data_IF_963896294600
#
_entry.id   IF_963896294600
#
_cell.length_a   1.000
_cell.length_b   1.000
_cell.length_c   1.000
_cell.angle_alpha   90.00
_cell.angle_beta   90.00
_cell.angle_gamma   90.00
#
_symmetry.space_group_name_H-M   'P 1'
#
loop_
_entity.id
_entity.type
_entity.pdbx_description
1 polymer ?
#
# COMPACT_ATOMS: atom_id res chain seq x y z
N UNK A 1 -20.41 9.50 -7.56
CA UNK A 1 -20.00 8.61 -8.06
C UNK A 1 -18.76 9.06 -8.67
N UNK A 2 -18.03 8.37 -9.07
CA UNK A 2 -16.71 8.35 -9.90
C UNK A 2 -16.54 7.82 -10.96
N UNK A 3 -16.68 8.73 -12.38
CA UNK A 3 -16.26 8.31 -13.49
C UNK A 3 -15.76 7.10 -13.43
N UNK A 4 -15.36 6.60 -14.60
CA UNK A 4 -14.29 5.24 -15.10
C UNK A 4 -12.99 5.62 -15.26
N UNK A 5 -12.87 7.20 -15.08
CA UNK A 5 -10.99 7.45 -15.26
C UNK A 5 -10.74 7.85 -14.22
N UNK A 6 -11.81 8.46 -12.73
CA UNK A 6 -11.60 8.56 -11.70
C UNK A 6 -11.34 7.28 -10.99
N UNK A 7 -12.24 6.55 -11.18
CA UNK A 7 -11.55 4.93 -10.63
C UNK A 7 -10.97 4.37 -11.08
N UNK A 8 -10.05 4.51 -11.99
CA UNK A 8 -9.25 3.71 -12.56
C UNK A 8 -7.62 4.50 -11.63
N UNK A 9 -7.88 6.17 -11.79
CA UNK A 9 -7.26 7.14 -11.27
C UNK A 9 -6.74 6.19 -9.69
N UNK A 10 -7.80 5.98 -9.02
CA UNK A 10 -7.78 5.72 -7.25
C UNK A 10 -7.47 4.16 -7.49
N UNK A 11 -7.52 3.80 -8.10
CA UNK A 11 -6.97 1.90 -8.09
C UNK A 11 -5.33 2.01 -8.52
N UNK A 12 -5.24 3.00 -9.80
CA UNK A 12 -3.50 3.21 -10.09
C UNK A 12 -3.26 3.51 -8.42
N UNK A 13 -3.62 4.76 -8.25
CA UNK A 13 -3.02 5.29 -6.91
C UNK A 13 -2.70 3.69 -5.67
N UNK A 14 -3.69 3.41 -5.25
CA UNK A 14 -3.71 2.38 -4.54
C UNK A 14 -2.61 1.27 -4.78
N UNK A 15 -2.74 0.64 -5.94
CA UNK A 15 -1.28 0.24 -6.59
C UNK A 15 0.04 0.62 -6.34
N UNK A 16 -0.01 1.78 -6.78
CA UNK A 16 1.35 1.90 -6.34
C UNK A 16 1.61 2.49 -4.87
N UNK A 17 0.42 2.81 -3.69
CA UNK A 17 1.03 2.65 -2.82
C UNK A 17 1.44 1.66 -2.30
N UNK A 18 0.41 0.04 -2.47
CA UNK A 18 0.97 -1.19 -2.37
C UNK A 18 2.39 -1.73 -2.47
N UNK A 19 3.13 -1.04 -3.90
CA UNK A 19 4.35 -1.31 -4.08
C UNK A 19 5.40 -0.71 -3.12
N UNK A 20 4.41 0.56 -2.73
CA UNK A 20 5.57 1.38 -1.98
C UNK A 20 5.78 0.63 -0.60
N UNK A 21 4.38 0.41 0.49
CA UNK A 21 4.19 -0.61 1.20
C UNK A 21 5.76 -2.04 1.41
N UNK A 22 5.22 -2.81 -0.17
CA UNK A 22 5.67 -3.90 -0.12
C UNK A 22 7.27 -3.69 0.00
N UNK A 23 8.01 -2.51 0.02
CA UNK A 23 8.90 -1.90 -0.53
C UNK A 23 9.87 -1.66 0.60
N UNK A 24 8.69 -1.25 1.96
CA UNK A 24 8.86 -0.97 3.22
C UNK A 24 9.29 -2.29 3.87
N UNK A 25 8.20 -3.13 3.82
CA UNK A 25 8.44 -4.61 4.19
C UNK A 25 9.65 -4.62 4.20
N UNK A 26 10.15 -4.97 2.62
CA UNK A 26 11.19 -5.94 2.17
C UNK A 26 12.29 -5.27 2.68
N UNK A 27 12.40 -3.90 3.08
CA UNK A 27 13.66 -3.11 3.71
C UNK A 27 13.69 -3.35 5.09
N UNK A 28 12.59 -3.69 5.84
CA UNK A 28 12.65 -3.99 7.61
C UNK A 28 12.98 -5.36 7.70
N UNK A 29 12.62 -6.72 6.52
CA UNK A 29 12.84 -7.57 6.60
C UNK A 29 14.63 -7.82 6.21
N UNK A 30 15.29 -7.14 5.30
CA UNK A 30 16.18 -6.95 5.40
C UNK A 30 17.18 -6.80 6.82
N UNK A 31 17.15 -5.68 7.18
CA UNK A 31 17.65 -5.27 8.42
C UNK A 31 16.88 -5.83 9.50
N UNK A 32 16.40 -6.97 9.63
CA UNK A 32 15.88 -7.44 11.18
C UNK A 32 17.51 -7.42 11.58
N UNK A 33 18.50 -7.69 11.46
CA UNK A 33 19.64 -8.03 12.41
C UNK A 33 20.59 -7.18 12.03
N UNK A 34 19.89 -5.51 12.06
CA UNK A 34 20.70 -4.63 11.88
C UNK A 34 20.33 -3.60 12.90
N UNK A 35 22.16 -3.33 13.88
CA UNK A 35 22.06 -3.43 15.17
C UNK A 35 20.96 -1.37 14.76
N UNK A 36 19.99 -0.89 15.84
CA UNK A 36 19.82 0.12 15.47
C UNK A 36 18.52 0.53 14.90
N UNK A 37 18.43 -0.61 13.77
CA UNK A 37 17.62 0.03 12.57
C UNK A 37 16.16 -0.16 13.21
N UNK A 38 15.16 0.98 12.74
CA UNK A 38 13.92 1.61 12.60
C UNK A 38 13.22 0.91 11.79
N UNK A 39 11.87 0.12 12.10
CA UNK A 39 10.83 0.18 10.70
C UNK A 39 10.09 1.24 10.67
N UNK A 40 9.89 0.91 9.47
CA UNK A 40 8.77 2.16 8.83
C UNK A 40 7.45 1.04 8.40
N UNK A 41 6.70 2.00 7.88
CA UNK A 41 5.61 1.97 6.93
C UNK A 41 5.09 2.80 5.96
N UNK A 42 4.30 2.19 5.05
CA UNK A 42 3.81 2.86 4.44
C UNK A 42 2.27 3.47 4.78
N UNK A 43 1.61 4.43 5.09
CA UNK A 43 0.48 4.90 5.28
C UNK A 43 -0.40 5.29 3.66
N UNK A 44 -1.21 4.54 3.23
CA UNK A 44 -2.23 5.79 2.41
C UNK A 44 -3.58 5.62 2.80
N UNK A 45 -3.96 4.62 3.32
CA UNK A 45 -5.73 4.21 3.42
C UNK A 45 -6.46 5.39 3.85
N UNK A 46 -6.38 6.21 4.82
CA UNK A 46 -6.77 7.19 5.62
C UNK A 46 -6.80 8.12 4.51
N UNK A 47 -5.73 8.82 3.61
CA UNK A 47 -5.68 9.94 2.73
C UNK A 47 -6.57 9.30 1.94
N UNK A 48 -6.25 8.20 1.56
CA UNK A 48 -7.43 7.63 0.15
C UNK A 48 -9.01 7.75 0.70
N UNK A 49 -8.85 7.33 1.85
CA UNK A 49 -10.67 7.72 2.54
C UNK A 49 -11.14 9.30 2.31
N UNK A 50 -10.27 9.93 2.89
CA UNK A 50 -10.51 11.07 3.02
C UNK A 50 -10.57 11.57 1.62
N UNK A 51 -9.79 11.44 0.43
CA UNK A 51 -9.46 12.06 -0.56
C UNK A 51 -11.07 11.95 -1.37
N UNK A 52 -11.70 10.40 -1.22
CA UNK A 52 -12.74 10.00 -1.90
C UNK A 52 -14.10 10.57 -1.12
N UNK A 53 -13.91 10.91 0.44
CA UNK A 53 -15.32 11.93 0.91
C UNK A 53 -15.63 13.33 0.64
N UNK A 54 -14.02 13.97 0.43
CA UNK A 54 -13.62 15.02 0.14
C UNK A 54 -13.53 15.88 -1.24
N UNK A 55 -13.10 14.98 -2.45
CA UNK A 55 -12.69 14.97 -3.04
C UNK A 55 -11.21 15.60 -3.32
N UNK A 56 -10.76 15.75 -2.54
CA UNK A 56 -9.00 16.23 -2.58
C UNK A 56 -7.94 14.93 -3.08
N UNK A 57 -6.83 15.26 -2.98
CA UNK A 57 -5.71 14.46 -3.53
C UNK A 57 -5.37 13.23 -2.34
N UNK A 58 -5.14 11.93 -2.40
CA UNK A 58 -4.49 11.02 -1.79
C UNK A 58 -3.03 11.08 -1.75
N UNK A 59 -2.44 10.84 -0.72
CA UNK A 59 -0.87 10.50 -0.58
C UNK A 59 -1.00 9.27 0.00
N UNK A 60 0.55 8.99 -0.17
CA UNK A 60 1.21 7.92 0.65
C UNK A 60 2.27 8.24 1.56
N UNK A 61 2.29 7.91 2.79
CA UNK A 61 3.12 8.79 3.43
C UNK A 61 3.94 7.64 4.51
N UNK A 62 5.89 8.12 4.39
CA UNK A 62 6.41 6.50 4.86
C UNK A 62 6.45 7.30 6.42
N UNK A 63 6.11 6.48 7.68
CA UNK A 63 6.30 7.01 9.13
C UNK A 63 6.70 5.90 10.01
N UNK A 64 7.20 6.34 10.84
CA UNK A 64 7.41 4.87 11.54
C UNK A 64 6.51 3.88 12.08
N UNK A 65 6.91 2.40 12.28
CA UNK A 65 5.81 1.63 12.94
C UNK A 65 6.05 2.01 14.37
N UNK A 66 6.77 1.88 14.86
CA UNK A 66 6.61 2.51 16.20
C UNK A 66 6.29 1.67 17.51
N UNK A 67 7.30 0.41 17.30
CA UNK A 67 7.20 -0.65 17.82
C UNK A 67 8.29 -0.67 18.81
N UNK A 68 8.56 -1.55 19.69
CA UNK A 68 9.39 -1.74 20.63
C UNK A 68 10.36 -1.95 20.70
N UNK A 69 11.75 -1.83 20.88
CA UNK A 69 12.82 -1.91 20.42
C UNK A 69 13.44 -2.98 20.82
N UNK A 70 14.23 -3.91 20.29
CA UNK A 70 15.41 -5.02 21.27
C UNK A 70 16.50 -4.03 21.60
N UNK A 71 17.36 -5.27 22.72
CA UNK A 71 18.39 -4.70 23.26
C UNK A 71 19.41 -4.41 22.52
N UNK A 72 19.48 -4.27 20.87
CA UNK A 72 20.26 -3.82 20.27
C UNK A 72 19.85 -2.67 19.49
N UNK A 73 18.82 -1.96 19.96
CA UNK A 73 17.77 -1.10 19.42
C UNK A 73 17.13 -1.06 18.14
N UNK A 74 17.49 -2.44 17.61
CA UNK A 74 16.38 -2.67 16.46
C UNK A 74 14.81 -2.73 16.83
N UNK A 75 13.99 -2.56 15.78
CA UNK A 75 12.43 -2.73 16.27
C UNK A 75 11.58 -3.74 15.36
N UNK A 76 12.63 -4.44 14.18
CA UNK A 76 11.90 -5.00 13.43
C UNK A 76 11.34 -6.50 13.77
N UNK A 77 9.76 -6.69 13.64
CA UNK A 77 9.55 -7.65 14.32
C UNK A 77 9.14 -8.37 13.24
N UNK A 78 9.69 -10.03 12.24
CA UNK A 78 9.56 -10.90 11.82
C UNK A 78 8.31 -11.30 11.34
N UNK A 79 7.93 -11.75 12.34
CA UNK A 79 6.11 -12.04 12.58
C UNK A 79 5.26 -11.14 11.83
N UNK A 80 5.54 -9.55 12.27
CA UNK A 80 4.67 -8.73 11.80
C UNK A 80 4.81 -8.38 10.74
N UNK A 81 6.09 -8.41 9.88
CA UNK A 81 6.46 -7.88 8.63
C UNK A 81 6.02 -9.14 7.70
N UNK A 82 6.00 -10.39 8.16
CA UNK A 82 5.36 -11.52 7.07
C UNK A 82 4.08 -11.39 7.23
N UNK A 83 2.99 -11.66 8.12
CA UNK A 83 1.53 -11.01 8.04
C UNK A 83 1.19 -9.57 7.37
N UNK A 84 2.35 -8.74 7.25
CA UNK A 84 1.64 -7.40 6.47
C UNK A 84 2.26 -7.87 5.08
N UNK A 85 3.47 -8.51 4.96
CA UNK A 85 3.68 -8.68 3.35
C UNK A 85 2.19 -9.60 2.91
N UNK A 86 1.81 -10.58 3.85
CA UNK A 86 0.65 -11.67 3.06
C UNK A 86 -0.45 -10.50 2.89
N UNK A 87 -1.01 -10.06 3.84
CA UNK A 87 -1.81 -8.66 3.81
C UNK A 87 -1.96 -7.62 2.42
N UNK A 88 -0.44 -7.29 2.39
CA UNK A 88 0.08 -6.43 0.98
C UNK A 88 -0.40 -7.37 -0.19
N UNK A 89 -0.11 -8.99 -0.43
CA UNK A 89 -0.18 -9.76 -1.34
C UNK A 89 -1.75 -9.24 -1.99
N UNK A 90 -2.47 -9.72 -0.86
CA UNK A 90 -3.89 -10.30 -0.37
C UNK A 90 -4.41 -8.85 -1.53
N UNK A 91 -4.16 -7.48 -1.05
CA UNK A 91 -4.73 -6.28 -1.33
C UNK A 91 -4.28 -6.18 -2.67
N UNK A 92 -3.20 -6.33 -3.13
CA UNK A 92 -2.44 -6.17 -4.19
C UNK A 92 -3.44 -6.83 -5.68
N UNK A 93 -3.75 -8.24 -4.98
CA UNK A 93 -3.67 -8.61 -6.08
C UNK A 93 -5.72 -9.02 -6.54
N UNK A 94 -6.37 -7.63 -5.05
CA UNK A 94 -8.05 -7.62 -5.17
C UNK A 94 -7.68 -6.23 -6.29
N UNK A 95 -6.80 -5.08 -6.09
CA UNK A 95 -6.24 -4.02 -6.82
C UNK A 95 -6.15 -4.73 -8.02
N UNK A 96 -5.16 -5.34 -8.31
CA UNK A 96 -5.34 -5.57 -9.63
C UNK A 96 -6.43 -6.54 -10.35
N UNK A 97 -7.08 -7.03 -9.76
CA UNK A 97 -8.13 -7.74 -10.79
C UNK A 97 -9.59 -6.56 -10.96
N UNK A 98 -9.37 -5.47 -10.16
CA UNK A 98 -10.40 -4.56 -9.67
C UNK A 98 -9.77 -3.61 -11.08
N UNK A 99 -8.70 -3.61 -11.23
CA UNK A 99 -8.51 -2.28 -12.51
C UNK A 99 -8.39 -3.16 -13.28
N UNK A 100 -8.10 -4.65 -14.05
CA UNK A 100 -8.34 -5.18 -14.99
C UNK A 100 -9.60 -4.60 -15.42
N UNK A 101 -10.90 -5.58 -14.58
CA UNK A 101 -11.95 -4.91 -14.75
C UNK A 101 -12.17 -3.72 -15.20
N UNK A 102 -11.94 -2.51 -14.29
CA UNK A 102 -11.97 -1.51 -15.21
C UNK A 102 -11.79 -0.78 -16.91
N UNK A 103 -10.56 -1.60 -16.30
CA UNK A 103 -10.19 -1.80 -18.34
C UNK A 103 -11.21 -2.71 -19.19
N UNK A 104 -11.40 -3.47 -18.65
CA UNK A 104 -12.13 -4.42 -19.75
C UNK A 104 -13.82 -3.50 -19.78
N UNK A 105 -14.15 -3.05 -18.99
CA UNK A 105 -15.81 -2.14 -19.21
C UNK A 105 -15.09 -1.18 -20.27
N UNK A 106 -14.24 -0.17 -20.02
CA UNK A 106 -13.61 0.79 -20.40
C UNK A 106 -13.51 0.14 -22.59
N UNK A 107 -12.54 -0.60 -22.28
CA UNK A 107 -12.99 -1.64 -24.11
C UNK A 107 -14.62 -1.20 -24.63
N UNK A 108 -14.95 -2.19 -23.87
CA UNK A 108 -16.14 -2.79 -24.32
C UNK A 108 -17.05 -1.72 -24.64
N UNK A 109 -16.73 -0.19 -24.00
CA UNK A 109 -17.48 0.82 -24.32
C UNK A 109 -17.22 1.39 -25.35
N UNK A 110 -15.45 1.70 -25.81
CA UNK A 110 -15.07 2.31 -26.85
C UNK A 110 -15.45 1.32 -28.03
N UNK A 111 -14.97 -0.11 -27.91
CA UNK A 111 -15.44 -1.33 -29.34
C UNK A 111 -16.45 -1.21 -29.72
N UNK A 112 -17.71 -1.56 -28.57
CA UNK A 112 -18.97 -2.09 -28.86
C UNK A 112 -19.96 -1.58 -28.41
#
# INVERSE_FOLDING_TARGET
>A
MADAAESIGILQFSLDSLVQQQQAIANNIANVNTPGYQATKVTFESSLAKALADGGAATAQIVPEGLASASDGNNVSLSTEMTLMQVNSLQSQTVDNALSDQFSILSDAITG
#
